data_IF_948217430481
#
_entry.id   IF_948217430481
#
_cell.length_a   1.000
_cell.length_b   1.000
_cell.length_c   1.000
_cell.angle_alpha   90.00
_cell.angle_beta   90.00
_cell.angle_gamma   90.00
#
_symmetry.space_group_name_H-M   'P 1'
#
loop_
_entity.id
_entity.type
_entity.pdbx_description
1 polymer ?
#
# COMPACT_ATOMS: atom_id res chain seq x y z
N UNK A 1 51.73 -16.68 -5.27
CA UNK A 1 50.68 -16.43 -6.26
C UNK A 1 50.42 -18.39 -6.29
N UNK A 2 49.05 -18.48 -6.33
CA UNK A 2 47.96 -19.76 -5.72
C UNK A 2 47.46 -20.20 -6.95
N UNK A 3 47.97 -20.85 -7.80
CA UNK A 3 47.34 -21.47 -9.07
C UNK A 3 45.94 -21.74 -9.05
N UNK A 4 45.48 -22.05 -8.11
CA UNK A 4 44.24 -22.77 -7.75
C UNK A 4 42.85 -21.43 -7.73
N UNK A 5 43.45 -20.55 -7.07
CA UNK A 5 42.88 -19.71 -6.73
C UNK A 5 42.74 -18.87 -7.99
N UNK A 6 43.44 -18.42 -8.74
CA UNK A 6 43.60 -17.90 -10.45
C UNK A 6 42.72 -18.80 -11.61
N UNK A 7 43.01 -19.99 -11.08
CA UNK A 7 42.11 -21.08 -11.98
C UNK A 7 40.43 -20.82 -11.36
N UNK A 8 40.26 -20.73 -10.11
CA UNK A 8 38.80 -20.52 -10.03
C UNK A 8 38.32 -19.22 -10.37
N UNK A 9 39.30 -18.08 -10.06
CA UNK A 9 38.86 -16.84 -10.37
C UNK A 9 38.67 -16.01 -11.91
N UNK A 10 39.27 -17.70 -12.91
CA UNK A 10 39.22 -16.94 -13.93
C UNK A 10 37.36 -17.83 -14.64
N UNK A 11 37.43 -19.29 -14.00
CA UNK A 11 35.85 -19.68 -14.16
C UNK A 11 34.74 -18.79 -13.78
N UNK A 12 34.95 -17.81 -12.61
CA UNK A 12 34.47 -17.14 -12.49
C UNK A 12 33.75 -15.89 -13.41
N UNK A 13 35.23 -15.24 -13.77
CA UNK A 13 35.16 -14.36 -14.92
C UNK A 13 34.29 -14.80 -16.04
N UNK A 14 34.86 -16.03 -16.75
CA UNK A 14 34.21 -16.81 -17.84
C UNK A 14 32.67 -16.71 -17.35
N UNK A 15 32.09 -17.18 -16.21
CA UNK A 15 30.73 -17.31 -15.50
C UNK A 15 30.04 -15.74 -15.49
N UNK A 16 30.84 -14.84 -15.52
CA UNK A 16 29.78 -13.43 -15.08
C UNK A 16 29.19 -13.08 -16.03
N UNK A 17 28.08 -12.52 -15.98
CA UNK A 17 26.99 -12.42 -17.13
C UNK A 17 26.85 -10.56 -17.20
N UNK A 18 26.56 -10.59 -18.26
CA UNK A 18 27.10 -9.28 -18.97
C UNK A 18 26.26 -8.40 -18.42
N UNK A 19 24.89 -8.46 -17.81
CA UNK A 19 24.51 -8.13 -16.73
C UNK A 19 23.35 -8.72 -16.12
N UNK A 20 23.65 -9.03 -14.34
CA UNK A 20 23.01 -9.08 -13.90
C UNK A 20 22.04 -8.13 -13.42
N UNK A 21 21.61 -6.98 -13.25
CA UNK A 21 21.16 -5.77 -12.56
C UNK A 21 21.54 -4.74 -13.34
N UNK A 22 20.47 -3.74 -14.31
CA UNK A 22 21.35 -2.58 -14.94
C UNK A 22 20.10 -1.44 -14.35
N UNK A 23 20.90 -0.16 -14.11
CA UNK A 23 20.05 0.91 -14.15
C UNK A 23 18.61 0.99 -15.35
N UNK A 24 18.03 2.28 -14.92
CA UNK A 24 17.02 2.81 -15.94
C UNK A 24 16.00 3.50 -15.19
N UNK A 25 15.77 4.52 -16.25
CA UNK A 25 14.76 5.07 -15.84
C UNK A 25 12.69 4.65 -15.91
N UNK A 26 12.25 5.34 -15.43
CA UNK A 26 11.17 4.98 -15.57
C UNK A 26 10.10 6.13 -16.13
N UNK A 27 9.69 5.54 -17.79
CA UNK A 27 9.25 6.00 -19.01
C UNK A 27 7.32 6.13 -18.87
N UNK A 28 6.96 5.04 -17.92
CA UNK A 28 5.52 4.88 -18.40
C UNK A 28 5.15 3.39 -17.38
N UNK A 29 4.04 3.74 -16.09
CA UNK A 29 4.09 2.65 -15.58
C UNK A 29 1.71 2.01 -15.52
N UNK A 30 2.43 1.13 -15.90
CA UNK A 30 0.23 0.58 -15.85
C UNK A 30 0.47 0.20 -14.43
N UNK A 31 -0.60 0.78 -14.32
CA UNK A 31 -1.55 0.13 -13.03
C UNK A 31 -2.39 -1.01 -12.59
N UNK A 32 -2.79 -0.95 -13.99
CA UNK A 32 -4.04 -2.21 -13.98
C UNK A 32 -3.39 -3.57 -14.31
N UNK A 33 -2.56 -3.45 -15.10
CA UNK A 33 -1.38 -4.52 -15.30
C UNK A 33 -0.48 -5.07 -14.43
N UNK A 34 0.07 -4.07 -13.75
CA UNK A 34 1.24 -4.48 -12.87
C UNK A 34 2.75 -4.12 -13.31
N UNK A 35 2.85 -3.55 -14.42
CA UNK A 35 3.89 -3.07 -15.34
C UNK A 35 4.35 -2.01 -15.56
N UNK A 36 5.38 -1.55 -16.24
CA UNK A 36 6.21 -0.28 -16.70
C UNK A 36 6.77 -0.74 -17.85
N UNK A 37 7.18 0.68 -18.52
CA UNK A 37 8.40 0.77 -19.38
C UNK A 37 9.24 1.79 -19.08
N UNK A 38 10.54 1.09 -19.12
CA UNK A 38 11.61 1.91 -18.31
C UNK A 38 12.65 1.85 -19.80
N UNK A 39 13.46 2.78 -19.56
CA UNK A 39 14.65 3.33 -20.46
C UNK A 39 15.94 2.54 -19.77
N UNK A 40 17.16 2.61 -20.56
CA UNK A 40 18.69 2.75 -20.27
C UNK A 40 19.00 3.79 -21.00
N UNK A 41 18.65 4.54 -21.42
CA UNK A 41 19.00 5.50 -22.37
C UNK A 41 19.51 5.33 -24.06
N UNK A 42 19.45 3.95 -23.87
CA UNK A 42 19.83 3.34 -25.56
C UNK A 42 18.63 2.42 -25.77
N UNK A 43 17.90 1.68 -25.01
CA UNK A 43 17.14 0.48 -25.44
C UNK A 43 15.53 1.09 -24.61
N UNK A 44 14.16 0.79 -25.38
CA UNK A 44 13.30 1.16 -24.16
C UNK A 44 12.73 -0.29 -24.19
N UNK A 45 12.48 -1.15 -22.90
CA UNK A 45 12.19 -2.30 -22.18
C UNK A 45 10.79 -2.18 -21.66
N UNK A 46 9.85 -2.90 -22.27
CA UNK A 46 8.06 -2.88 -22.49
C UNK A 46 8.06 -4.01 -21.68
N UNK A 47 7.20 -4.12 -20.24
CA UNK A 47 6.22 -5.00 -19.65
C UNK A 47 6.98 -5.21 -18.54
N UNK A 48 7.78 -4.51 -18.30
CA UNK A 48 8.77 -4.61 -17.04
C UNK A 48 8.03 -4.88 -15.91
N UNK A 49 8.11 -6.26 -14.69
CA UNK A 49 7.29 -6.61 -14.12
C UNK A 49 7.35 -5.86 -12.35
N UNK A 50 6.42 -5.14 -12.04
CA UNK A 50 6.43 -4.35 -10.94
C UNK A 50 5.92 -5.49 -9.13
N UNK A 51 5.57 -6.51 -9.99
CA UNK A 51 5.71 -8.12 -8.84
C UNK A 51 6.35 -9.24 -9.17
N UNK A 52 6.82 -9.95 -8.60
CA UNK A 52 7.09 -11.30 -8.80
C UNK A 52 6.35 -12.50 -9.52
N UNK A 53 4.98 -12.23 -8.92
CA UNK A 53 3.70 -12.89 -9.49
C UNK A 53 2.95 -12.46 -9.79
N UNK A 54 2.37 -12.43 -11.06
CA UNK A 54 1.24 -11.70 -11.45
C UNK A 54 0.25 -12.96 -11.35
N UNK A 55 -0.16 -13.37 -10.17
CA UNK A 55 -1.33 -14.41 -10.09
C UNK A 55 -2.38 -13.78 -10.13
N UNK A 56 -3.74 -14.36 -11.11
CA UNK A 56 -4.96 -13.97 -11.58
C UNK A 56 -5.93 -14.26 -10.46
N UNK A 57 -5.49 -14.79 -9.14
CA UNK A 57 -5.91 -14.61 -8.30
C UNK A 57 -6.19 -12.88 -7.84
N UNK A 58 -6.14 -11.94 -8.12
CA UNK A 58 -6.15 -10.61 -7.76
C UNK A 58 -5.77 -9.84 -6.12
N UNK A 59 -4.47 -11.19 -5.74
CA UNK A 59 -4.00 -10.48 -4.90
C UNK A 59 -2.70 -9.82 -5.22
N UNK A 60 -2.65 -8.25 -5.24
CA UNK A 60 -1.72 -7.07 -5.58
C UNK A 60 -1.04 -6.76 -4.64
N UNK A 61 0.48 -6.52 -4.76
CA UNK A 61 1.48 -6.04 -4.08
C UNK A 61 2.32 -5.24 -5.28
N UNK A 62 2.20 -4.11 -5.41
CA UNK A 62 2.84 -3.25 -6.52
C UNK A 62 2.91 -2.29 -5.74
N UNK A 63 4.19 -1.60 -5.95
CA UNK A 63 5.33 -0.67 -5.31
C UNK A 63 5.32 0.35 -6.62
N UNK A 64 4.38 1.15 -7.47
CA UNK A 64 4.41 1.96 -8.30
C UNK A 64 5.43 3.10 -8.79
N UNK A 65 6.78 3.12 -9.41
CA UNK A 65 7.42 3.86 -9.46
C UNK A 65 6.93 5.08 -9.95
N UNK A 66 7.65 6.19 -9.39
CA UNK A 66 7.22 7.60 -10.18
C UNK A 66 7.59 7.46 -11.71
N UNK A 67 7.02 8.46 -12.13
CA UNK A 67 7.78 8.62 -13.84
C UNK A 67 8.82 9.31 -13.71
N UNK A 68 9.44 9.33 -14.19
CA UNK A 68 11.28 10.12 -14.24
C UNK A 68 12.36 9.64 -13.43
N UNK A 69 11.76 8.65 -12.70
CA UNK A 69 12.45 7.77 -11.70
C UNK A 69 13.89 7.02 -11.70
N UNK A 70 14.51 7.30 -11.44
CA UNK A 70 15.43 6.12 -11.48
C UNK A 70 14.85 4.52 -10.50
N UNK A 71 15.39 3.53 -11.66
CA UNK A 71 14.90 1.92 -10.70
C UNK A 71 16.56 1.28 -11.46
N UNK A 72 16.23 0.08 -10.73
CA UNK A 72 17.08 -1.02 -11.10
C UNK A 72 16.35 -2.56 -11.76
N UNK A 73 16.74 -2.73 -12.46
CA UNK A 73 16.07 -3.91 -13.79
C UNK A 73 16.77 -4.95 -13.06
N UNK A 74 16.04 -6.28 -13.88
CA UNK A 74 16.75 -7.85 -13.43
C UNK A 74 15.83 -8.34 -13.84
N UNK A 75 16.68 -9.48 -14.80
CA UNK A 75 16.14 -10.15 -15.42
C UNK A 75 15.92 -11.94 -14.98
N UNK A 76 14.44 -12.15 -14.91
CA UNK A 76 14.16 -13.64 -14.24
C UNK A 76 14.28 -14.96 -15.13
N UNK A 77 15.22 -15.08 -14.18
CA UNK A 77 16.18 -16.11 -15.14
C UNK A 77 16.49 -16.24 -16.46
N UNK A 78 17.57 -14.89 -16.38
CA UNK A 78 18.19 -14.56 -17.15
C UNK A 78 18.14 -14.35 -18.59
N UNK A 79 16.08 -14.29 -18.56
CA UNK A 79 15.82 -14.28 -19.87
C UNK A 79 15.28 -12.20 -20.15
N UNK A 80 15.84 -11.46 -20.77
CA UNK A 80 16.19 -9.73 -20.81
C UNK A 80 14.20 -10.27 -21.54
N UNK A 81 13.62 -10.96 -21.68
CA UNK A 81 12.52 -10.66 -22.17
C UNK A 81 11.44 -10.72 -21.23
N UNK A 82 11.78 -11.24 -19.87
CA UNK A 82 11.37 -11.17 -18.26
C UNK A 82 12.37 -10.53 -17.53
N UNK A 83 11.69 -9.06 -17.32
CA UNK A 83 12.35 -8.77 -16.53
C UNK A 83 11.53 -7.50 -15.29
N UNK A 84 12.01 -7.39 -14.31
CA UNK A 84 11.27 -6.91 -13.06
C UNK A 84 12.17 -5.51 -12.33
N UNK A 85 11.12 -5.14 -11.54
CA UNK A 85 11.82 -3.96 -11.03
C UNK A 85 12.37 -4.59 -9.85
N UNK A 86 13.79 -4.32 -9.46
CA UNK A 86 14.36 -4.86 -8.13
C UNK A 86 14.34 -3.78 -7.25
N UNK A 87 14.84 -2.71 -7.67
CA UNK A 87 14.76 -1.49 -6.75
C UNK A 87 14.24 -0.37 -7.34
N UNK A 88 13.56 0.64 -6.11
CA UNK A 88 13.12 1.95 -6.54
C UNK A 88 13.97 3.06 -5.98
N UNK A 89 14.31 3.83 -6.55
CA UNK A 89 14.68 5.68 -6.29
C UNK A 89 13.58 6.09 -5.32
N UNK A 90 12.23 6.41 -6.29
CA UNK A 90 10.98 7.02 -5.83
C UNK A 90 9.92 6.50 -6.39
N UNK A 91 9.11 5.87 -5.16
CA UNK A 91 7.73 5.40 -5.46
C UNK A 91 6.73 6.51 -5.01
N UNK A 92 5.86 6.80 -6.27
CA UNK A 92 4.15 7.04 -6.27
C UNK A 92 3.46 6.56 -5.47
N UNK A 93 3.16 5.49 -5.56
CA UNK A 93 2.12 4.67 -4.61
C UNK A 93 2.12 3.36 -4.50
N UNK A 94 1.86 2.98 -3.57
CA UNK A 94 1.21 1.61 -2.96
C UNK A 94 0.19 1.19 -3.48
N UNK A 95 0.07 0.12 -3.73
CA UNK A 95 -0.98 -1.38 -3.88
C UNK A 95 -0.70 -2.33 -3.22
N UNK A 96 -1.54 -2.49 -2.22
CA UNK A 96 -1.11 -3.95 -0.57
C UNK A 96 -3.11 -4.45 -1.31
N UNK A 97 -2.72 -5.49 -2.09
CA UNK A 97 -4.46 -6.54 -1.78
C UNK A 97 -4.54 -7.59 -1.33
N UNK A 98 -5.03 -8.06 -0.07
CA UNK A 98 -4.87 -9.34 0.24
C UNK A 98 -6.55 -9.91 0.35
N UNK A 99 -7.12 -10.32 -0.61
CA UNK A 99 -8.58 -10.88 -0.97
C UNK A 99 -9.45 -9.61 -0.70
N UNK A 100 -10.26 -10.01 0.58
CA UNK A 100 -10.97 -8.57 0.47
C UNK A 100 -10.40 -7.40 1.29
N UNK A 101 -9.45 -7.07 1.58
CA UNK A 101 -8.85 -6.13 2.34
C UNK A 101 -7.71 -5.23 1.24
N UNK A 102 -7.34 -3.97 1.00
CA UNK A 102 -7.37 -2.79 0.47
C UNK A 102 -6.16 -2.15 1.13
N UNK A 103 -4.97 -1.52 1.17
CA UNK A 103 -4.40 -0.83 1.61
C UNK A 103 -3.67 -0.17 0.44
N UNK A 104 -4.25 1.24 0.11
CA UNK A 104 -3.02 2.06 -0.83
C UNK A 104 -3.06 3.31 -0.10
N UNK A 105 -1.21 3.61 -0.63
CA UNK A 105 -0.99 5.01 -0.56
C UNK A 105 -0.81 6.03 -1.42
N UNK A 106 -0.71 7.12 -1.38
CA UNK A 106 -0.26 7.77 -2.67
C UNK A 106 0.12 9.26 -2.24
N UNK A 107 0.19 10.07 -2.55
CA UNK A 107 1.11 11.35 -2.40
C UNK A 107 -0.72 12.57 -1.71
N UNK A 108 -1.92 11.83 -2.09
CA UNK A 108 -3.18 12.64 -1.53
C UNK A 108 -3.63 11.75 -0.04
N UNK A 109 -2.95 10.73 0.31
CA UNK A 109 -3.36 9.75 1.85
C UNK A 109 -2.87 8.72 1.57
N UNK A 110 -3.88 7.86 2.31
CA UNK A 110 -4.25 6.37 2.22
C UNK A 110 -5.74 5.85 2.82
N UNK A 111 -5.71 5.05 1.97
CA UNK A 111 -6.83 3.62 1.82
C UNK A 111 -6.86 2.95 2.54
N UNK A 112 -7.70 2.94 3.14
CA UNK A 112 -7.54 1.24 4.26
C UNK A 112 -9.21 0.71 4.30
N UNK A 113 -9.51 -0.22 3.08
CA UNK A 113 -10.57 -1.20 2.88
C UNK A 113 -10.87 -2.22 3.36
N UNK A 114 -12.13 -2.71 3.87
CA UNK A 114 -12.33 -4.46 3.75
C UNK A 114 -13.78 -4.51 3.30
N UNK A 115 -13.61 -5.03 1.93
CA UNK A 115 -14.95 -5.22 1.11
C UNK A 115 -15.69 -3.99 0.93
N UNK A 116 -16.81 -3.58 1.77
CA UNK A 116 -17.63 -2.37 1.30
C UNK A 116 -17.34 -1.31 2.34
N UNK A 117 -16.54 -1.34 3.19
CA UNK A 117 -16.13 -0.69 4.40
C UNK A 117 -14.55 0.48 4.24
N UNK A 118 -14.49 0.99 5.13
CA UNK A 118 -13.87 2.55 4.57
C UNK A 118 -13.51 2.68 6.16
N UNK A 119 -11.83 2.78 6.46
CA UNK A 119 -11.65 3.34 7.30
C UNK A 119 -12.22 4.77 7.70
N UNK A 120 -11.88 5.61 6.25
CA UNK A 120 -12.70 7.04 6.07
C UNK A 120 -13.81 7.11 6.51
N UNK A 121 -14.99 6.30 6.18
CA UNK A 121 -16.32 6.07 6.33
C UNK A 121 -16.56 5.51 8.26
N UNK A 122 -15.56 4.50 8.54
CA UNK A 122 -15.87 4.48 9.99
C UNK A 122 -15.78 5.65 10.62
N UNK A 123 -14.41 6.30 10.69
CA UNK A 123 -14.14 7.83 11.50
C UNK A 123 -14.98 9.07 11.29
N UNK A 124 -15.88 9.31 10.11
CA UNK A 124 -17.05 9.84 9.47
C UNK A 124 -18.07 9.94 10.33
N UNK A 125 -18.30 8.86 10.24
CA UNK A 125 -19.36 7.63 11.09
C UNK A 125 -19.69 8.16 12.68
N UNK A 126 -18.29 7.75 13.22
CA UNK A 126 -18.03 8.08 14.83
C UNK A 126 -18.10 9.68 14.93
N UNK A 127 -17.77 10.75 13.90
CA UNK A 127 -17.67 11.82 13.82
C UNK A 127 -18.92 12.57 13.96
N UNK A 128 -19.64 12.12 13.30
CA UNK A 128 -21.56 12.27 13.52
C UNK A 128 -22.18 11.96 14.24
N UNK A 129 -21.84 10.68 15.00
CA UNK A 129 -22.66 10.15 16.55
C UNK A 129 -21.96 11.18 17.42
N UNK A 130 -20.69 11.71 17.55
CA UNK A 130 -20.22 12.50 18.64
C UNK A 130 -20.81 13.74 18.36
N UNK A 131 -21.19 14.47 17.14
CA UNK A 131 -22.00 15.69 16.67
C UNK A 131 -23.17 15.41 16.99
N UNK A 132 -23.90 14.27 16.74
CA UNK A 132 -25.27 13.93 17.12
C UNK A 132 -25.66 13.71 19.38
N UNK A 133 -24.09 14.02 19.48
CA UNK A 133 -24.40 13.56 21.27
C UNK A 133 -25.81 14.57 22.03
N UNK A 134 -26.64 13.81 22.87
CA UNK A 134 -27.78 14.73 23.27
C UNK A 134 -27.86 13.78 24.45
N UNK A 135 -27.63 14.42 25.82
CA UNK A 135 -28.11 14.00 27.01
C UNK A 135 -29.35 14.52 27.71
N UNK A 136 -30.01 13.06 28.61
CA UNK A 136 -30.99 13.51 29.61
C UNK A 136 -30.27 14.27 30.51
N UNK A 137 -30.55 15.68 31.41
CA UNK A 137 -30.28 15.91 32.55
C UNK A 137 -31.29 16.35 33.32
N UNK A 138 -30.68 15.84 34.26
CA UNK A 138 -31.17 15.60 36.05
C UNK A 138 -31.07 17.05 36.29
N UNK A 139 -32.13 17.88 36.85
CA UNK A 139 -31.36 19.30 37.39
C UNK A 139 -32.33 19.07 38.54
N UNK A 140 -31.32 20.09 39.15
CA UNK A 140 -31.98 20.79 40.72
C UNK A 140 -32.01 21.85 40.69
N UNK A 141 -32.69 22.89 41.69
CA UNK A 141 -33.00 24.44 41.85
C UNK A 141 -34.35 25.10 41.26
N UNK A 142 -33.75 25.76 40.80
CA UNK A 142 -35.27 27.11 40.51
C UNK A 142 -34.49 27.94 39.13
N UNK A 143 -35.51 28.40 38.33
CA UNK A 143 -35.16 29.23 37.36
C UNK A 143 -33.59 30.26 37.14
N UNK A 144 -33.87 30.48 38.34
CA UNK A 144 -32.81 31.65 38.65
C UNK A 144 -31.00 30.76 39.19
N UNK A 145 -31.21 29.78 39.10
CA UNK A 145 -30.00 29.12 39.67
C UNK A 145 -30.47 27.62 39.91
N UNK A 146 -30.46 27.12 38.62
CA UNK A 146 -30.00 25.57 38.07
C UNK A 146 -29.10 25.31 38.38
N UNK A 147 -28.53 23.67 38.86
CA UNK A 147 -27.49 22.94 39.18
C UNK A 147 -27.74 21.23 38.06
N UNK A 148 -27.02 20.84 37.44
CA UNK A 148 -27.53 19.26 36.75
C UNK A 148 -26.58 18.59 36.52
N UNK A 149 -26.56 17.36 35.99
CA UNK A 149 -25.56 16.34 35.95
C UNK A 149 -26.34 15.49 34.52
N UNK A 150 -25.77 15.32 33.76
CA UNK A 150 -26.18 13.80 32.63
C UNK A 150 -26.11 12.98 33.05
N UNK A 151 -27.26 11.93 32.77
CA UNK A 151 -27.59 11.01 33.42
C UNK A 151 -27.99 9.74 32.34
N UNK A 152 -28.03 10.07 31.07
CA UNK A 152 -28.15 9.22 30.17
C UNK A 152 -27.68 10.35 28.94
N UNK A 153 -27.05 9.15 27.58
CA UNK A 153 -26.99 9.22 26.38
C UNK A 153 -28.03 8.68 25.59
N UNK A 154 -28.82 9.68 24.98
CA UNK A 154 -29.77 9.72 23.93
C UNK A 154 -29.40 8.75 22.47
N UNK A 155 -28.17 8.95 22.19
CA UNK A 155 -28.03 8.37 20.78
C UNK A 155 -27.17 7.22 21.28
N UNK A 156 -27.14 6.41 22.26
CA UNK A 156 -25.91 5.61 22.26
C UNK A 156 -25.71 3.83 21.77
N UNK A 157 -26.93 4.08 20.91
CA UNK A 157 -27.25 2.65 19.71
C UNK A 157 -26.55 3.12 18.88
N UNK A 158 -26.08 4.39 18.09
CA UNK A 158 -25.22 5.09 17.50
C UNK A 158 -23.85 4.37 17.59
N UNK A 159 -23.33 5.21 18.75
CA UNK A 159 -22.17 4.50 19.26
C UNK A 159 -21.31 3.05 19.11
N UNK A 160 -22.99 2.31 19.42
CA UNK A 160 -22.55 0.43 19.40
C UNK A 160 -22.30 0.36 17.84
N UNK A 161 -23.74 0.71 17.00
CA UNK A 161 -23.50 0.50 15.83
C UNK A 161 -21.99 0.73 15.44
N UNK A 162 -21.58 2.34 15.41
CA UNK A 162 -20.32 1.97 14.38
C UNK A 162 -19.01 1.27 15.41
N UNK A 163 -19.09 1.20 16.79
CA UNK A 163 -18.46 -0.04 17.46
C UNK A 163 -18.21 -1.39 17.06
N UNK A 164 -19.77 -1.90 16.71
CA UNK A 164 -19.68 -3.53 16.08
C UNK A 164 -19.07 -3.13 14.82
N UNK A 165 -18.83 -2.25 13.90
CA UNK A 165 -18.22 -1.82 12.51
C UNK A 165 -17.02 -2.10 13.00
N UNK A 166 -16.64 -1.19 13.27
CA UNK A 166 -15.25 -0.98 13.57
C UNK A 166 -14.37 -2.43 14.51
N UNK A 167 -15.28 -3.09 15.15
CA UNK A 167 -14.45 -4.70 15.57
C UNK A 167 -14.63 -6.02 14.39
N UNK A 168 -15.64 -5.36 13.10
CA UNK A 168 -15.78 -6.38 11.91
C UNK A 168 -14.72 -5.83 11.17
N UNK A 169 -14.05 -4.34 10.94
CA UNK A 169 -13.20 -4.05 9.97
C UNK A 169 -12.13 -4.43 10.33
N UNK A 170 -11.43 -3.86 11.56
CA UNK A 170 -10.07 -4.36 12.39
C UNK A 170 -9.89 -5.51 12.90
N UNK A 171 -8.42 -5.92 12.88
CA UNK A 171 -8.11 -7.29 13.50
C UNK A 171 -7.77 -7.26 15.05
N UNK A 172 -7.71 -7.84 15.74
CA UNK A 172 -6.80 -7.89 16.89
C UNK A 172 -5.53 -8.60 17.02
N UNK A 173 -4.63 -8.42 17.66
CA UNK A 173 -3.25 -8.83 17.60
C UNK A 173 -2.98 -10.67 17.96
#
# INVERSE_FOLDING_TARGET
>A
MDPEKELADAFRALKKRDVDTFPAIVVSVDKEEGTCVVSDEELEYTDVQLAAVVDGNGNRFFLFPKVDSHVLVSPIMEDLKRLYIEAYSEIESLDLKIEGVQFQIDKDGFLLKKENETLKKLVADLIGACKAMSFTVATTGNAAAQTGATVALQNIAQFEAVEMRFNQFLKDN
#
